data_IF_149410587776
#
_entry.id   IF_149410587776
#
_cell.length_a   1.000
_cell.length_b   1.000
_cell.length_c   1.000
_cell.angle_alpha   90.00
_cell.angle_beta   90.00
_cell.angle_gamma   90.00
#
_symmetry.space_group_name_H-M   'P 1'
#
loop_
_entity.id
_entity.type
_entity.pdbx_description
1 polymer ?
#
# COMPACT_ATOMS: atom_id res chain seq x y z
N UNK A 1 10.17 5.88 -3.58
CA UNK A 1 8.96 4.99 -2.76
C UNK A 1 7.83 5.92 -2.63
N UNK A 2 6.45 5.38 -2.66
CA UNK A 2 5.00 5.89 -2.32
C UNK A 2 4.90 4.99 -1.07
N UNK A 3 4.68 5.84 0.18
CA UNK A 3 4.59 5.30 1.57
C UNK A 3 3.03 5.30 1.88
N UNK A 4 2.14 4.89 2.06
CA UNK A 4 0.60 5.48 2.52
C UNK A 4 0.55 5.11 3.65
N UNK A 5 0.37 6.14 4.62
CA UNK A 5 0.37 6.45 6.53
C UNK A 5 -0.97 6.54 6.45
N UNK A 6 -1.67 5.61 7.30
CA UNK A 6 -2.47 5.34 8.20
C UNK A 6 -4.02 5.89 7.13
N UNK A 7 -5.56 5.71 7.53
CA UNK A 7 -6.78 5.89 6.59
C UNK A 7 -7.03 7.04 6.21
N UNK A 8 -6.04 8.20 6.41
CA UNK A 8 -6.18 9.76 6.52
C UNK A 8 -5.59 10.55 5.25
N UNK A 9 -6.99 10.30 4.37
CA UNK A 9 -7.12 11.78 3.40
C UNK A 9 -8.60 12.91 3.56
N UNK A 10 -9.03 11.87 5.03
CA UNK A 10 -10.53 11.96 4.63
C UNK A 10 -11.16 13.25 5.85
N UNK A 11 -11.25 14.04 5.30
CA UNK A 11 -11.91 15.13 5.97
C UNK A 11 -13.46 14.42 6.66
N UNK A 12 -14.04 13.30 6.49
CA UNK A 12 -15.56 12.91 6.20
C UNK A 12 -15.36 11.63 6.50
N UNK A 13 -15.20 10.88 7.53
CA UNK A 13 -15.15 9.65 8.15
C UNK A 13 -15.68 8.52 7.21
N UNK A 14 -15.92 8.24 5.95
CA UNK A 14 -16.59 7.01 5.50
C UNK A 14 -15.88 7.21 4.16
N UNK A 15 -14.90 7.03 3.95
CA UNK A 15 -13.87 7.51 2.43
C UNK A 15 -12.72 5.88 2.63
N UNK A 16 -12.94 5.16 3.59
CA UNK A 16 -12.32 4.02 2.84
C UNK A 16 -11.24 3.53 2.06
N UNK A 17 -9.77 4.07 1.65
CA UNK A 17 -8.82 4.48 1.20
C UNK A 17 -9.47 4.80 -0.19
N UNK A 18 -11.04 5.33 -0.56
CA UNK A 18 -11.36 5.95 -1.67
C UNK A 18 -10.80 7.30 -1.89
N UNK A 19 -10.55 7.82 -1.02
CA UNK A 19 -10.24 9.53 -1.45
C UNK A 19 -9.02 9.09 -2.35
N UNK A 20 -7.96 8.74 -2.14
CA UNK A 20 -6.77 8.24 -2.70
C UNK A 20 -7.00 7.51 -4.04
N UNK A 21 -7.77 6.60 -4.25
CA UNK A 21 -8.71 6.11 -5.36
C UNK A 21 -9.01 7.42 -6.76
N UNK A 22 -9.70 8.20 -5.58
CA UNK A 22 -10.55 9.09 -6.00
C UNK A 22 -9.63 10.31 -7.44
N UNK A 23 -8.57 10.45 -6.12
CA UNK A 23 -7.82 11.86 -6.44
C UNK A 23 -6.98 11.02 -7.16
N UNK A 24 -6.40 9.78 -7.94
CA UNK A 24 -5.42 9.06 -8.54
C UNK A 24 -6.22 8.75 -9.48
N UNK A 25 -7.76 8.42 -9.81
CA UNK A 25 -9.01 9.04 -11.43
C UNK A 25 -8.87 9.82 -11.52
N UNK A 26 -8.70 10.91 -11.23
CA UNK A 26 -8.82 12.39 -11.01
C UNK A 26 -7.54 12.71 -12.17
N UNK A 27 -7.17 14.10 -12.52
CA UNK A 27 -6.31 14.91 -12.46
C UNK A 27 -5.26 15.13 -11.46
N UNK A 28 -4.03 13.96 -11.40
CA UNK A 28 -2.83 14.69 -10.61
C UNK A 28 -2.56 15.94 -10.37
N UNK A 29 -3.15 16.96 -11.13
CA UNK A 29 -3.16 18.31 -11.15
C UNK A 29 -4.09 18.87 -9.82
N UNK A 30 -4.88 18.06 -9.79
CA UNK A 30 -5.81 18.29 -8.39
C UNK A 30 -5.47 17.86 -7.01
N UNK A 31 -3.76 17.21 -7.34
CA UNK A 31 -3.53 17.36 -5.67
C UNK A 31 -2.26 18.04 -5.04
N UNK A 32 -3.03 18.90 -3.75
CA UNK A 32 -1.96 19.65 -3.30
C UNK A 32 -0.84 19.01 -2.70
N UNK A 33 0.20 19.16 -3.85
CA UNK A 33 1.66 18.31 -2.92
C UNK A 33 2.23 19.31 -1.77
N UNK A 34 2.51 18.69 -0.98
CA UNK A 34 2.99 19.22 0.31
C UNK A 34 5.08 18.68 0.08
N UNK A 35 5.66 19.94 0.06
CA UNK A 35 7.07 19.97 -0.13
C UNK A 35 7.83 20.10 0.98
N UNK A 36 8.50 19.61 1.49
CA UNK A 36 9.56 19.99 2.67
C UNK A 36 10.61 21.23 1.69
N UNK A 37 10.71 21.64 0.86
CA UNK A 37 11.14 22.74 0.23
C UNK A 37 11.17 22.75 -1.24
N UNK A 38 11.44 23.78 -2.23
CA UNK A 38 11.43 24.22 -3.33
C UNK A 38 12.49 23.26 -4.26
N UNK A 39 12.71 22.68 -3.68
CA UNK A 39 14.47 21.75 -4.25
C UNK A 39 13.26 20.31 -4.84
N UNK A 40 12.35 19.98 -4.17
CA UNK A 40 12.22 18.62 -4.51
C UNK A 40 11.27 19.00 -5.79
N UNK A 41 11.29 17.50 -6.61
CA UNK A 41 10.18 17.58 -7.77
C UNK A 41 9.17 17.58 -7.69
N UNK A 42 8.53 18.37 -8.83
CA UNK A 42 7.02 18.37 -8.64
C UNK A 42 6.59 16.89 -8.81
N UNK A 43 5.05 16.27 -7.79
CA UNK A 43 4.75 15.06 -8.27
C UNK A 43 4.68 14.65 -9.75
N UNK A 44 4.38 15.57 -10.77
CA UNK A 44 4.17 14.63 -12.05
C UNK A 44 5.19 13.94 -12.35
N UNK A 45 6.83 15.19 -11.98
CA UNK A 45 8.04 14.57 -12.57
C UNK A 45 8.64 13.17 -11.25
N UNK A 46 8.24 13.30 -10.07
CA UNK A 46 8.42 12.28 -9.24
C UNK A 46 7.53 10.75 -9.55
N UNK A 47 6.72 10.82 -10.27
CA UNK A 47 5.78 9.39 -10.63
C UNK A 47 6.31 9.45 -11.91
N UNK A 48 7.37 9.95 -12.86
CA UNK A 48 7.70 9.51 -14.30
C UNK A 48 9.14 8.79 -13.96
N UNK A 49 9.76 8.80 -12.05
CA UNK A 49 10.89 7.71 -12.12
C UNK A 49 10.60 6.42 -12.57
N UNK A 50 11.53 6.05 -13.13
CA UNK A 50 11.62 4.21 -13.52
C UNK A 50 11.66 3.08 -12.98
N UNK A 51 11.81 3.36 -11.48
CA UNK A 51 11.51 2.74 -10.35
C UNK A 51 11.10 3.23 -9.79
N UNK A 52 9.31 3.18 -8.71
CA UNK A 52 8.69 3.35 -8.36
C UNK A 52 8.01 1.94 -7.09
N UNK A 53 8.19 2.34 -6.16
CA UNK A 53 7.95 1.33 -4.87
C UNK A 53 6.70 1.48 -4.09
N UNK A 54 5.54 1.11 -3.98
CA UNK A 54 4.63 1.02 -2.98
C UNK A 54 4.75 0.67 -1.64
N UNK A 55 5.00 1.34 -0.54
CA UNK A 55 4.55 0.49 0.71
C UNK A 55 3.26 1.08 1.74
N UNK A 56 2.56 0.21 1.82
CA UNK A 56 1.82 0.84 3.08
C UNK A 56 1.71 -0.29 3.74
N UNK A 57 0.40 -0.69 4.83
CA UNK A 57 -0.37 -1.51 5.85
C UNK A 57 -0.18 -3.17 4.90
N UNK A 58 0.19 -4.47 5.28
CA UNK A 58 -0.50 -5.31 4.93
C UNK A 58 -1.56 -5.78 5.17
N UNK A 59 -2.68 -5.49 4.28
CA UNK A 59 -3.90 -5.52 4.24
C UNK A 59 -4.50 -5.15 2.71
N UNK A 60 -6.17 -5.42 3.17
CA UNK A 60 -6.23 -5.65 1.13
C UNK A 60 -6.89 -4.28 1.11
N UNK A 61 -6.87 -3.29 1.87
CA UNK A 61 -7.01 -2.19 1.62
C UNK A 61 -5.64 -1.50 0.68
N UNK A 62 -4.39 -1.85 1.32
CA UNK A 62 -3.49 -1.44 0.36
C UNK A 62 -2.76 -1.71 -0.78
N UNK A 63 -3.22 -3.25 -0.80
CA UNK A 63 -3.18 -4.05 -2.18
C UNK A 63 -4.56 -3.28 -3.25
N UNK A 64 -5.74 -3.22 -3.22
CA UNK A 64 -6.58 -2.49 -3.39
C UNK A 64 -5.97 -1.29 -4.62
N UNK A 65 -4.97 -0.40 -3.71
CA UNK A 65 -4.81 1.10 -3.30
C UNK A 65 -3.76 0.69 -4.82
N UNK A 66 -2.59 -0.23 -4.43
CA UNK A 66 -1.68 -0.72 -5.28
C UNK A 66 -1.76 -1.01 -6.62
N UNK A 67 -3.37 -2.21 -6.82
CA UNK A 67 -3.51 -2.06 -7.94
C UNK A 67 -4.27 -0.87 -8.46
N UNK A 68 -4.79 0.14 -8.24
CA UNK A 68 -5.42 1.29 -8.62
C UNK A 68 -4.27 1.77 -9.34
N UNK A 69 -3.62 2.06 -8.19
CA UNK A 69 -2.10 3.11 -8.60
C UNK A 69 -1.43 1.74 -10.01
N UNK A 70 -1.09 1.03 -10.43
CA UNK A 70 -0.56 0.07 -11.57
C UNK A 70 -1.52 0.84 -13.17
N UNK A 71 -2.56 0.95 -12.79
CA UNK A 71 -3.29 1.30 -14.00
C UNK A 71 -2.85 2.70 -14.31
N UNK A 72 -2.42 3.81 -13.62
CA UNK A 72 -1.33 5.19 -13.99
C UNK A 72 -0.24 4.72 -14.01
N UNK A 73 0.44 4.18 -12.99
CA UNK A 73 2.28 3.91 -13.04
C UNK A 73 2.66 2.96 -13.40
N UNK A 74 2.50 1.86 -14.08
CA UNK A 74 2.63 0.61 -14.53
C UNK A 74 4.42 0.32 -14.65
N UNK A 75 5.22 0.81 -13.62
CA UNK A 75 6.07 0.37 -13.73
C UNK A 75 6.24 0.64 -12.37
N UNK A 76 4.91 0.85 -11.50
CA UNK A 76 5.21 0.77 -10.05
C UNK A 76 5.18 -0.68 -9.94
N UNK A 77 6.05 -0.98 -8.32
CA UNK A 77 6.45 -2.60 -8.12
C UNK A 77 6.08 -1.62 -6.52
N UNK A 78 5.74 -3.67 -5.86
CA UNK A 78 5.32 -3.57 -4.75
C UNK A 78 6.94 -3.16 -4.12
N UNK A 79 6.93 -2.72 -2.59
CA UNK A 79 8.42 -2.41 -1.68
C UNK A 79 8.55 -3.61 -1.67
N UNK A 80 10.17 -4.30 -1.08
CA UNK A 80 11.05 -5.01 -0.27
C UNK A 80 10.22 -5.61 0.92
N UNK A 81 9.72 -4.27 1.42
CA UNK A 81 9.47 -4.16 3.22
C UNK A 81 8.03 -5.14 3.13
N UNK A 82 7.63 -5.67 2.09
CA UNK A 82 6.49 -6.84 2.09
C UNK A 82 6.96 -8.16 2.63
N UNK A 83 8.32 -8.43 2.46
CA UNK A 83 8.82 -9.52 2.58
C UNK A 83 8.96 -9.61 4.24
N UNK A 84 9.58 -8.79 5.21
CA UNK A 84 9.63 -8.95 6.71
C UNK A 84 8.17 -8.96 6.76
N UNK A 85 6.94 -8.07 6.68
CA UNK A 85 5.58 -8.17 7.23
C UNK A 85 4.96 -9.35 6.61
N UNK A 86 5.22 -10.06 5.66
CA UNK A 86 4.75 -11.41 5.16
C UNK A 86 5.40 -12.54 6.33
N UNK A 87 6.50 -12.50 6.50
CA UNK A 87 6.83 -13.72 7.66
C UNK A 87 6.45 -12.96 9.01
N UNK A 88 6.13 -12.10 9.27
CA UNK A 88 5.53 -11.58 10.55
C UNK A 88 3.80 -11.95 10.29
N UNK A 89 3.29 -12.06 9.43
CA UNK A 89 1.93 -12.56 9.50
C UNK A 89 1.68 -14.05 9.16
N UNK A 90 2.70 -15.01 8.30
CA UNK A 90 2.71 -15.99 8.59
C UNK A 90 2.92 -16.80 9.72
N UNK A 91 3.69 -16.05 10.46
CA UNK A 91 4.22 -16.22 11.98
C UNK A 91 2.89 -16.09 13.06
N UNK A 92 1.81 -15.76 12.33
CA UNK A 92 0.14 -14.93 13.21
C UNK A 92 0.95 -13.50 13.75
N UNK A 93 1.67 -13.30 13.90
CA UNK A 93 1.52 -11.64 13.97
C UNK A 93 0.75 -10.83 13.15
N UNK A 94 -0.07 -10.39 13.74
CA UNK A 94 -1.26 -9.38 12.98
C UNK A 94 -2.20 -9.21 13.83
N UNK A 95 -3.34 -8.18 13.27
CA UNK A 95 -4.40 -8.00 14.12
C UNK A 95 -5.81 -8.23 13.56
N UNK A 96 -6.78 -8.94 13.59
CA UNK A 96 -7.96 -9.32 13.44
C UNK A 96 -8.58 -7.37 12.87
N UNK A 97 -9.27 -7.95 11.57
CA UNK A 97 -10.07 -6.89 11.45
C UNK A 97 -11.37 -6.85 12.22
N UNK A 98 -11.50 -5.58 13.28
CA UNK A 98 -12.17 -5.55 14.31
C UNK A 98 -12.59 -4.20 14.64
N UNK A 99 -13.72 -3.30 15.62
CA UNK A 99 -13.80 -2.28 15.40
C UNK A 99 -13.14 -1.29 16.20
N UNK A 100 -11.68 -2.02 16.93
CA UNK A 100 -10.81 -1.33 17.71
C UNK A 100 -9.79 -1.06 16.74
N UNK A 101 -9.39 -1.67 15.70
CA UNK A 101 -8.59 -1.65 14.63
C UNK A 101 -8.69 -0.62 13.87
N UNK A 102 -10.12 0.14 13.61
CA UNK A 102 -10.28 0.56 12.49
C UNK A 102 -10.70 0.22 11.41
N UNK A 103 -10.85 -0.81 10.94
CA UNK A 103 -10.75 -1.89 9.98
C UNK A 103 -11.90 -2.62 9.62
N UNK A 104 -13.45 -2.02 10.29
CA UNK A 104 -14.26 -3.22 10.48
C UNK A 104 -15.02 -2.62 8.64
N UNK A 105 -14.89 -1.89 8.16
CA UNK A 105 -15.57 -1.44 6.91
C UNK A 105 -15.06 -2.09 5.60
N UNK A 106 -13.34 -2.94 5.59
CA UNK A 106 -13.07 -3.61 5.05
C UNK A 106 -13.86 -4.83 3.96
N UNK A 107 -13.91 -4.73 2.94
CA UNK A 107 -14.91 -5.59 2.39
C UNK A 107 -13.89 -6.83 1.85
N UNK A 108 -14.34 -8.12 2.16
CA UNK A 108 -13.93 -9.54 2.07
C UNK A 108 -13.22 -9.58 0.80
N UNK A 109 -12.33 -10.16 0.87
CA UNK A 109 -11.83 -10.43 -0.42
C UNK A 109 -12.39 -11.28 -1.31
N UNK A 110 -13.05 -10.65 -2.58
CA UNK A 110 -13.94 -11.96 -3.48
C UNK A 110 -13.17 -12.77 -4.07
N UNK A 111 -14.03 -13.12 -5.07
CA UNK A 111 -13.06 -14.69 -5.22
C UNK A 111 -12.12 -13.94 -6.78
N UNK A 112 -12.76 -13.50 -7.43
CA UNK A 112 -12.06 -13.11 -9.10
C UNK A 112 -11.06 -11.73 -8.16
N UNK A 113 -11.14 -11.55 -7.16
CA UNK A 113 -9.90 -9.83 -7.25
C UNK A 113 -8.98 -10.43 -7.13
N UNK A 114 -7.93 -9.51 -7.80
CA UNK A 114 -6.87 -9.94 -8.09
C UNK A 114 -6.22 -11.18 -9.15
N UNK A 115 -7.21 -11.71 -9.85
CA UNK A 115 -7.24 -13.00 -11.10
C UNK A 115 -6.14 -12.32 -11.83
N UNK A 116 -5.75 -11.46 -11.99
CA UNK A 116 -4.63 -10.76 -12.70
C UNK A 116 -3.47 -10.31 -12.83
N UNK A 117 -3.09 -10.26 -11.28
CA UNK A 117 -2.25 -10.30 -10.76
C UNK A 117 -1.78 -11.24 -9.31
N UNK A 118 -1.92 -12.61 -9.86
CA UNK A 118 -1.24 -13.87 -8.98
C UNK A 118 -0.32 -13.42 -7.30
N UNK A 119 0.67 -12.83 -7.99
CA UNK A 119 1.75 -12.44 -6.79
C UNK A 119 0.52 -11.90 -5.97
N UNK A 120 -0.15 -10.53 -6.21
CA UNK A 120 -0.73 -10.04 -5.06
C UNK A 120 -2.48 -10.70 -4.51
N UNK A 121 -2.79 -11.08 -5.56
CA UNK A 121 -3.38 -12.35 -4.97
C UNK A 121 -3.00 -13.59 -3.54
N UNK A 122 -2.10 -13.92 -3.76
CA UNK A 122 -1.62 -14.30 -2.69
C UNK A 122 -1.18 -13.64 -1.29
N UNK A 123 -0.62 -12.33 -1.79
CA UNK A 123 -0.44 -11.74 -0.16
C UNK A 123 -1.75 -11.04 -0.09
N UNK A 124 -2.96 -10.95 -0.74
CA UNK A 124 -4.32 -10.62 -0.38
C UNK A 124 -4.82 -11.94 0.64
N UNK A 125 -4.81 -13.01 0.15
CA UNK A 125 -5.35 -14.67 0.37
C UNK A 125 -4.53 -14.61 1.88
N UNK A 126 -3.50 -14.12 2.18
CA UNK A 126 -2.92 -14.18 3.54
C UNK A 126 -3.20 -13.78 4.25
N UNK A 127 -3.45 -12.01 3.73
CA UNK A 127 -4.32 -10.80 5.02
C UNK A 127 -5.93 -11.23 5.27
N UNK A 128 -6.44 -12.07 3.92
CA UNK A 128 -8.20 -12.28 4.16
C UNK A 128 -8.39 -11.87 5.03
N UNK A 129 -8.23 -11.88 7.01
CA UNK A 129 -8.95 -11.96 8.00
C UNK A 129 -7.82 -11.20 8.91
N UNK A 130 -6.65 -10.79 8.99
CA UNK A 130 -5.66 -9.96 9.60
C UNK A 130 -5.03 -9.04 8.83
N UNK A 131 -4.90 -8.17 9.33
CA UNK A 131 -3.78 -7.32 8.76
C UNK A 131 -2.89 -6.88 9.85
N UNK A 132 -1.13 -6.18 8.87
CA UNK A 132 -0.01 -5.85 9.67
C UNK A 132 0.16 -3.93 8.90
N UNK A 133 -0.05 -3.72 10.46
CA UNK A 133 0.43 -1.79 10.00
C UNK A 133 1.90 -1.75 10.11
N UNK A 134 2.61 -1.12 8.87
CA UNK A 134 3.56 -1.46 8.24
C UNK A 134 4.81 -1.01 9.20
N UNK A 135 4.25 0.13 10.38
CA UNK A 135 5.21 0.68 11.75
C UNK A 135 5.36 -0.61 12.65
N UNK A 136 4.75 -1.79 12.11
CA UNK A 136 5.30 -2.83 12.91
C UNK A 136 6.62 -3.44 12.78
N UNK A 137 7.42 -2.97 11.51
CA UNK A 137 8.95 -2.84 10.80
C UNK A 137 9.86 -1.83 11.71
N UNK A 138 10.87 -2.02 12.64
CA UNK A 138 11.40 -1.05 12.94
C UNK A 138 12.33 -0.08 11.64
N UNK A 139 12.96 0.63 12.04
CA UNK A 139 13.59 1.92 11.76
C UNK A 139 15.26 1.16 11.01
N UNK A 140 15.40 -0.02 11.71
CA UNK A 140 17.06 -0.81 11.29
C UNK A 140 16.20 -1.61 10.27
N UNK A 141 15.00 -2.37 10.74
CA UNK A 141 14.09 -3.26 9.66
C UNK A 141 14.05 -2.71 8.12
N UNK A 142 13.53 -1.53 7.81
CA UNK A 142 13.21 -0.61 6.95
C UNK A 142 14.80 -0.34 6.65
N UNK A 143 15.61 -0.10 7.22
CA UNK A 143 16.75 0.27 6.57
C UNK A 143 17.41 -0.82 5.95
N UNK A 144 17.47 -1.82 6.43
CA UNK A 144 17.81 -3.02 5.87
C UNK A 144 17.32 -3.40 5.05
N UNK A 145 16.30 -3.39 4.62
CA UNK A 145 15.08 -4.00 4.06
C UNK A 145 14.74 -3.52 2.42
N UNK A 146 14.21 -2.09 3.27
CA UNK A 146 13.97 -1.15 2.23
C UNK A 146 15.27 -0.71 0.74
N UNK A 147 16.30 -0.96 0.69
CA UNK A 147 17.21 -0.58 -0.11
C UNK A 147 17.17 -2.27 -1.06
N UNK A 148 17.08 -3.31 -0.52
CA UNK A 148 17.17 -4.69 -1.20
C UNK A 148 16.53 -4.49 -2.45
N UNK A 149 16.42 -5.61 -3.35
CA UNK A 149 16.13 -6.11 -4.46
C UNK A 149 15.29 -7.77 -4.24
N UNK A 150 14.35 -7.31 -4.35
CA UNK A 150 13.13 -8.77 -3.74
C UNK A 150 12.14 -9.34 -4.47
N UNK A 151 12.43 -10.43 -5.32
CA UNK A 151 11.18 -10.98 -6.07
C UNK A 151 10.25 -11.64 -4.76
N UNK A 152 8.86 -11.84 -4.95
CA UNK A 152 8.47 -12.80 -4.08
C UNK A 152 8.20 -14.09 -4.61
N UNK A 153 8.54 -14.90 -3.80
CA UNK A 153 9.01 -16.52 -4.46
C UNK A 153 7.19 -16.65 -4.57
N UNK A 154 7.19 -17.40 -6.00
CA UNK A 154 6.26 -17.81 -6.84
C UNK A 154 5.59 -19.22 -5.87
#
# INVERSE_FOLDING_TARGET
MIATFGYGLSKSGDAYGKQLQNLLTGNWSALIQLRRNSEVAEMSELLTHPRIEFWGDFDLEAFRIYRSLLKRIPQLVLSPLYGPLHSLLQAGKGHEYHQITGKEGQAALSADEFADLPEIRQLAELCAKCGLDQECLSLQEIATHGESEHQFPC
#
